data_IF_421804895539
#
_entry.id   IF_421804895539
#
_cell.length_a   1.000
_cell.length_b   1.000
_cell.length_c   1.000
_cell.angle_alpha   90.00
_cell.angle_beta   90.00
_cell.angle_gamma   90.00
#
_symmetry.space_group_name_H-M   'P 1'
#
loop_
_entity.id
_entity.type
_entity.pdbx_description
1 polymer ?
#
# COMPACT_ATOMS: atom_id res chain seq x y z
N UNK A 1 -10.86 18.37 23.04
CA UNK A 1 -9.81 18.56 22.04
C UNK A 1 -10.51 18.44 20.61
N UNK A 2 -10.80 19.51 20.05
CA UNK A 2 -11.40 20.06 18.66
C UNK A 2 -10.28 19.66 17.69
N UNK A 3 -11.09 18.14 17.61
CA UNK A 3 -10.05 17.66 15.87
C UNK A 3 -10.56 18.42 15.01
N UNK A 4 -9.22 19.56 14.40
CA UNK A 4 -9.73 19.65 13.25
C UNK A 4 -10.01 19.08 12.11
N UNK A 5 -10.63 19.67 11.05
CA UNK A 5 -11.37 18.66 9.56
C UNK A 5 -10.13 18.11 8.92
N UNK A 6 -8.82 18.61 9.17
CA UNK A 6 -7.64 18.06 8.30
C UNK A 6 -6.94 16.93 9.37
N UNK A 7 -6.72 16.91 10.82
CA UNK A 7 -6.39 16.18 11.45
C UNK A 7 -7.59 14.63 11.52
N UNK A 8 -8.73 15.26 11.13
CA UNK A 8 -9.73 13.64 10.60
C UNK A 8 -9.66 13.32 9.36
N UNK A 9 -8.85 13.85 8.62
CA UNK A 9 -8.39 13.07 7.17
C UNK A 9 -7.36 12.25 7.66
N UNK A 10 -6.16 13.15 8.18
CA UNK A 10 -4.71 12.11 8.25
C UNK A 10 -5.06 11.16 9.31
N UNK A 11 -6.07 10.98 10.52
CA UNK A 11 -6.49 9.57 11.03
C UNK A 11 -7.41 8.76 10.16
N UNK A 12 -8.35 9.03 9.35
CA UNK A 12 -8.74 8.15 8.40
C UNK A 12 -7.82 7.44 7.07
N UNK A 13 -6.77 8.38 6.97
CA UNK A 13 -5.63 8.03 6.09
C UNK A 13 -5.21 6.97 6.51
N UNK A 14 -4.46 7.02 7.94
CA UNK A 14 -3.84 6.33 8.98
C UNK A 14 -4.11 4.74 9.00
N UNK A 15 -5.79 5.07 9.28
CA UNK A 15 -7.09 3.80 9.31
C UNK A 15 -6.48 2.70 8.12
N UNK A 16 -6.97 3.39 6.85
CA UNK A 16 -7.21 2.96 5.68
C UNK A 16 -5.51 2.29 5.60
N UNK A 17 -4.47 3.07 5.78
CA UNK A 17 -3.11 2.41 5.23
C UNK A 17 -3.22 1.40 6.37
N UNK A 18 -3.14 1.05 7.54
CA UNK A 18 -3.25 0.31 8.72
C UNK A 18 -4.26 -0.68 8.37
N UNK A 19 -5.02 -0.96 7.85
CA UNK A 19 -6.07 -1.79 7.51
C UNK A 19 -5.78 -2.38 6.09
N UNK A 20 -4.93 -2.00 4.85
CA UNK A 20 -4.43 -2.27 3.90
C UNK A 20 -3.04 -3.26 4.16
N UNK A 21 -2.58 -2.75 5.29
CA UNK A 21 -1.30 -3.73 5.49
C UNK A 21 -1.50 -4.73 6.73
N UNK A 22 -2.71 -5.08 7.32
CA UNK A 22 -3.25 -5.89 8.06
C UNK A 22 -4.06 -6.70 7.20
N UNK A 23 -4.38 -6.68 5.78
CA UNK A 23 -5.31 -7.42 5.23
C UNK A 23 -4.27 -8.10 4.06
N UNK A 24 -3.01 -7.48 3.94
CA UNK A 24 -2.62 -7.72 3.48
C UNK A 24 -1.58 -9.31 4.13
N UNK A 25 -1.42 -8.67 5.09
CA UNK A 25 -0.05 -9.51 5.88
C UNK A 25 -1.48 -10.77 6.45
N UNK A 26 -2.77 -10.56 6.33
CA UNK A 26 -3.75 -11.98 6.28
C UNK A 26 -4.07 -13.01 5.38
N UNK A 27 -3.31 -12.69 4.42
CA UNK A 27 -3.72 -13.33 2.92
C UNK A 27 -2.16 -14.27 3.01
N UNK A 28 -0.96 -13.92 4.05
CA UNK A 28 0.50 -14.76 4.11
C UNK A 28 0.15 -15.51 5.12
N UNK A 29 0.89 -16.58 4.99
CA UNK A 29 1.28 -17.64 6.23
C UNK A 29 1.34 -16.71 7.54
N UNK A 30 0.41 -17.36 8.65
CA UNK A 30 0.26 -18.64 9.36
C UNK A 30 -1.43 -18.52 8.97
N UNK A 31 -1.71 -17.33 8.48
CA UNK A 31 -3.15 -17.14 8.34
C UNK A 31 -4.12 -17.57 7.31
N UNK A 32 -3.75 -17.51 5.97
CA UNK A 32 -3.68 -17.76 4.82
C UNK A 32 -5.09 -17.60 3.99
N UNK A 33 -5.74 -16.12 4.92
CA UNK A 33 -7.14 -16.00 4.29
C UNK A 33 -6.97 -15.18 2.77
N UNK A 34 -7.21 -16.11 1.92
CA UNK A 34 -6.88 -15.58 0.39
C UNK A 34 -8.48 -15.03 0.16
N UNK A 35 -9.15 -15.27 0.79
CA UNK A 35 -10.31 -13.81 0.26
C UNK A 35 -9.94 -12.51 0.72
N UNK A 36 -8.89 -12.29 1.61
CA UNK A 36 -8.70 -10.97 1.89
C UNK A 36 -8.03 -10.54 0.79
N UNK A 37 -7.34 -11.29 -0.20
CA UNK A 37 -6.65 -10.58 -1.34
C UNK A 37 -7.57 -9.59 -2.20
N UNK A 38 -8.85 -10.38 -2.68
CA UNK A 38 -9.73 -9.28 -3.34
C UNK A 38 -10.05 -8.06 -2.67
N UNK A 39 -9.81 -7.74 -1.45
CA UNK A 39 -10.18 -6.55 -1.01
C UNK A 39 -9.36 -5.70 -0.21
N UNK A 40 -8.05 -6.46 0.01
CA UNK A 40 -6.68 -5.41 0.82
C UNK A 40 -6.22 -4.21 0.56
N UNK A 41 -6.57 -4.24 -0.56
CA UNK A 41 -5.86 -2.97 -1.30
C UNK A 41 -6.98 -1.66 -1.58
N UNK A 42 -8.82 -2.33 -0.78
CA UNK A 42 -9.81 -1.51 -1.30
C UNK A 42 -9.35 -0.06 -0.19
N UNK A 43 -9.35 -0.19 1.25
CA UNK A 43 -9.05 1.14 2.04
C UNK A 43 -7.89 2.21 1.51
N UNK A 44 -6.97 1.49 0.76
CA UNK A 44 -5.90 2.52 0.77
C UNK A 44 -6.20 3.45 -0.33
N UNK A 45 -6.98 2.76 -1.39
CA UNK A 45 -7.15 3.42 -2.86
C UNK A 45 -8.40 4.21 -2.55
N UNK A 46 -9.77 4.04 -1.04
CA UNK A 46 -10.33 4.95 -0.72
C UNK A 46 -9.83 6.39 -0.59
N UNK A 47 -8.56 5.92 0.54
CA UNK A 47 -8.35 7.08 0.96
C UNK A 47 -7.54 7.48 -0.15
N UNK A 48 -6.73 6.62 -0.73
CA UNK A 48 -5.91 7.94 -1.80
C UNK A 48 -6.74 9.01 -2.80
N UNK A 49 -8.18 8.35 -3.05
CA UNK A 49 -8.96 9.09 -3.70
C UNK A 49 -9.63 10.11 -3.02
N UNK A 50 -9.71 10.24 -1.47
CA UNK A 50 -10.27 11.28 -0.62
C UNK A 50 -9.06 12.24 -0.10
N UNK A 51 -7.82 12.07 -0.21
CA UNK A 51 -7.03 12.81 0.44
C UNK A 51 -5.78 13.58 -0.71
N UNK A 52 -5.34 14.99 -0.44
CA UNK A 52 -4.34 15.46 -0.82
C UNK A 52 -3.32 14.35 -1.66
N UNK A 53 -2.59 14.62 -2.81
CA UNK A 53 -1.54 13.63 -3.59
C UNK A 53 -0.42 13.52 -2.44
N UNK A 54 0.25 14.37 -1.51
CA UNK A 54 1.28 14.13 -1.04
C UNK A 54 1.22 13.45 -0.10
N UNK A 55 -0.15 13.40 0.30
CA UNK A 55 -0.60 12.74 1.80
C UNK A 55 -1.19 11.23 1.11
N UNK A 56 -1.37 10.46 0.08
CA UNK A 56 -2.19 9.73 -0.69
C UNK A 56 -0.64 8.85 -1.13
N UNK A 57 0.71 9.51 -1.83
CA UNK A 57 1.77 8.65 -1.59
C UNK A 57 2.61 8.60 -0.40
N UNK A 58 2.47 9.47 1.19
CA UNK A 58 2.76 9.09 1.81
C UNK A 58 2.36 7.98 2.99
N UNK A 59 0.72 7.71 2.62
CA UNK A 59 0.19 6.68 3.34
C UNK A 59 0.68 5.57 2.22
N UNK A 60 0.55 5.26 0.29
CA UNK A 60 0.82 4.33 -0.14
C UNK A 60 2.54 3.84 0.64
N UNK A 61 3.45 4.55 0.79
CA UNK A 61 4.54 4.43 1.31
C UNK A 61 4.86 3.65 2.54
N UNK A 62 3.99 4.15 3.08
CA UNK A 62 3.63 4.04 4.93
C UNK A 62 3.40 2.24 4.82
N UNK A 63 2.21 2.04 3.81
CA UNK A 63 0.98 0.88 3.71
C UNK A 63 2.26 -0.39 3.45
N UNK A 64 3.02 0.24 2.44
CA UNK A 64 4.05 -0.88 1.79
C UNK A 64 5.14 -0.93 2.24
N UNK A 65 6.04 -0.13 3.76
CA UNK A 65 6.43 -0.17 4.57
C UNK A 65 6.09 -1.24 5.32
N UNK A 66 5.03 -1.17 6.24
CA UNK A 66 4.11 -1.71 6.98
C UNK A 66 4.16 -3.24 6.38
N UNK A 67 3.74 -3.00 5.47
CA UNK A 67 3.80 -4.73 4.66
C UNK A 67 4.97 -5.47 4.58
N UNK A 68 6.00 -4.62 4.35
CA UNK A 68 7.37 -5.35 3.66
C UNK A 68 8.22 -5.73 4.52
N UNK A 69 7.87 -4.70 6.38
CA UNK A 69 9.01 -4.76 7.34
C UNK A 69 8.44 -6.07 8.10
N UNK A 70 7.32 -6.40 8.00
CA UNK A 70 6.13 -7.71 8.94
C UNK A 70 6.39 -8.74 7.81
N UNK A 71 6.56 -9.10 6.38
CA UNK A 71 6.55 -9.54 5.51
C UNK A 71 8.17 -10.91 5.76
N UNK A 72 9.16 -10.10 5.67
CA UNK A 72 10.51 -10.30 5.27
C UNK A 72 11.45 -10.22 6.58
N UNK A 73 10.84 -10.14 7.62
CA UNK A 73 10.74 -9.81 9.70
C UNK A 73 12.12 -11.07 9.32
N UNK A 74 12.10 -12.06 9.06
CA UNK A 74 13.26 -12.95 8.69
C UNK A 74 14.51 -12.46 8.33
N UNK A 75 14.82 -11.48 7.77
CA UNK A 75 16.02 -11.11 7.24
C UNK A 75 16.60 -10.42 8.14
N UNK A 76 15.60 -10.14 9.05
CA UNK A 76 16.37 -9.44 10.91
C UNK A 76 17.75 -10.38 10.97
N UNK A 77 17.41 -11.76 10.81
CA UNK A 77 18.48 -12.39 11.50
C UNK A 77 19.89 -12.78 10.52
N UNK A 78 19.63 -12.28 9.54
CA UNK A 78 20.91 -11.33 8.62
C UNK A 78 21.39 -10.68 8.49
N UNK A 79 20.69 -9.31 8.53
CA UNK A 79 21.34 -8.41 8.64
C UNK A 79 19.51 -6.63 8.53
N UNK A 80 19.79 -6.70 9.82
CA UNK A 80 18.87 -5.25 10.31
C UNK A 80 18.96 -3.78 9.13
N UNK A 81 20.15 -3.78 8.65
CA UNK A 81 20.28 -2.63 7.93
C UNK A 81 19.63 -3.22 6.43
N UNK A 82 19.98 -4.23 5.97
CA UNK A 82 19.44 -4.77 4.90
C UNK A 82 17.53 -5.16 4.63
N UNK A 83 17.52 -5.59 5.95
CA UNK A 83 15.75 -5.71 6.74
C UNK A 83 15.12 -4.65 6.10
N UNK A 84 15.62 -3.30 6.38
CA UNK A 84 14.92 -1.82 6.58
C UNK A 84 14.98 -1.43 5.05
N UNK A 85 16.37 -1.28 4.21
CA UNK A 85 16.61 -0.92 3.11
C UNK A 85 15.56 -1.90 2.34
N UNK A 86 15.82 -2.91 2.15
CA UNK A 86 14.90 -3.53 0.97
C UNK A 86 13.20 -3.63 1.47
N UNK A 87 12.73 -3.44 2.78
CA UNK A 87 11.30 -3.10 2.74
C UNK A 87 10.86 -1.38 2.09
N UNK A 88 11.91 -0.59 2.47
CA UNK A 88 11.62 0.61 1.94
C UNK A 88 11.96 0.92 0.64
N UNK A 89 12.41 -0.13 -0.06
CA UNK A 89 12.75 -0.37 -1.53
C UNK A 89 11.68 -0.78 -2.17
N UNK A 90 11.38 -2.09 -1.56
CA UNK A 90 9.56 -2.41 -1.74
C UNK A 90 8.62 -1.72 -1.61
N UNK A 91 8.57 -0.88 -0.50
CA UNK A 91 7.28 -0.26 -0.66
C UNK A 91 7.56 0.76 -1.95
N UNK A 92 8.06 1.26 -2.70
CA UNK A 92 8.17 1.82 -3.38
C UNK A 92 6.79 1.83 -4.78
N UNK A 93 6.81 0.60 -4.48
CA UNK A 93 6.11 -0.38 -5.64
C UNK A 93 4.83 0.44 -5.40
N UNK A 94 4.46 0.49 -3.91
CA UNK A 94 2.81 0.68 -3.95
C UNK A 94 2.19 2.49 -4.38
N UNK A 95 3.16 3.09 -4.56
CA UNK A 95 3.10 4.25 -5.08
C UNK A 95 2.41 4.61 -6.94
N UNK A 96 3.13 4.01 -7.36
CA UNK A 96 1.91 3.72 -8.78
C UNK A 96 0.45 3.65 -8.91
N UNK A 97 0.30 2.44 -8.20
CA UNK A 97 -1.36 2.24 -7.62
C UNK A 97 -1.66 3.13 -7.17
N UNK A 98 -1.39 4.25 -6.04
CA UNK A 98 -1.87 4.76 -5.67
C UNK A 98 -1.53 6.41 -6.42
N UNK A 99 -1.08 6.56 -7.17
CA UNK A 99 -0.89 7.71 -7.55
C UNK A 99 -1.83 7.67 -8.80
N UNK A 100 -2.08 6.74 -9.63
CA UNK A 100 -3.05 6.21 -10.35
C UNK A 100 -4.61 6.27 -9.77
N UNK A 101 -4.64 5.61 -8.47
CA UNK A 101 -6.03 5.72 -8.29
C UNK A 101 -6.26 7.61 -7.07
N UNK A 102 -4.88 8.61 -7.06
CA UNK A 102 -5.69 9.48 -6.49
C UNK A 102 -5.86 11.00 -7.69
N UNK A 103 -4.94 10.42 -9.32
CA UNK A 103 -5.07 10.91 -10.15
C UNK A 103 -6.31 11.06 -11.33
N UNK A 104 -6.84 9.58 -11.48
CA UNK A 104 -7.72 8.91 -12.27
C UNK A 104 -9.00 10.15 -11.49
N UNK A 105 -9.84 10.34 -12.11
CA UNK A 105 -11.30 11.17 -11.64
C UNK A 105 -12.16 10.37 -12.75
N UNK A 106 -11.64 9.61 -13.37
CA UNK A 106 -12.86 8.23 -14.02
C UNK A 106 -13.30 7.40 -13.16
N UNK A 107 -14.21 6.89 -13.59
CA UNK A 107 -15.23 6.27 -12.50
C UNK A 107 -14.97 4.83 -12.78
N UNK A 108 -16.02 4.20 -12.37
CA UNK A 108 -16.77 2.33 -13.11
C UNK A 108 -15.13 1.14 -13.57
N UNK A 109 -15.33 0.79 -14.33
CA UNK A 109 -14.59 -0.19 -14.77
C UNK A 109 -13.05 0.40 -15.42
N UNK A 110 -13.17 1.54 -16.11
CA UNK A 110 -11.86 2.35 -16.38
C UNK A 110 -10.52 2.63 -14.83
N UNK A 111 -11.53 2.61 -14.32
CA UNK A 111 -10.51 3.20 -12.80
C UNK A 111 -10.36 1.87 -12.49
N UNK A 112 -10.96 0.75 -11.96
CA UNK A 112 -10.53 -0.21 -11.69
C UNK A 112 -9.28 -1.20 -12.82
N UNK A 113 -9.44 -0.66 -14.29
CA UNK A 113 -8.03 -1.39 -15.29
C UNK A 113 -7.36 -0.47 -15.22
N UNK A 114 -7.17 0.73 -14.79
CA UNK A 114 -5.99 1.77 -14.35
C UNK A 114 -5.39 1.07 -13.36
N UNK A 115 -5.92 1.04 -12.35
CA UNK A 115 -5.07 0.68 -10.75
C UNK A 115 -4.57 -0.59 -11.19
N UNK A 116 -5.61 -1.33 -11.68
CA UNK A 116 -4.85 -2.98 -11.99
C UNK A 116 -3.96 -3.50 -12.58
N UNK A 117 -3.69 -2.54 -13.79
CA UNK A 117 -2.72 -2.03 -14.90
C UNK A 117 -1.42 -1.34 -14.42
N UNK A 118 -1.51 -0.51 -13.51
CA UNK A 118 -0.46 0.15 -12.64
C UNK A 118 0.22 -0.60 -11.06
N UNK A 119 -1.09 -1.12 -11.04
CA UNK A 119 -0.30 -2.29 -9.71
C UNK A 119 0.58 -3.78 -10.62
N UNK A 120 0.07 -4.24 -11.52
CA UNK A 120 0.60 -5.33 -12.27
C UNK A 120 2.33 -4.73 -13.02
N UNK A 121 1.74 -3.59 -13.45
CA UNK A 121 3.47 -2.81 -13.79
C UNK A 121 4.54 -2.90 -12.92
N UNK A 122 3.33 -2.24 -11.82
CA UNK A 122 4.75 -2.04 -10.93
C UNK A 122 5.78 -3.38 -10.23
N UNK A 123 4.84 -4.31 -10.32
CA UNK A 123 4.86 -5.82 -9.53
C UNK A 123 5.72 -7.07 -10.52
N UNK A 124 5.65 -6.68 -11.97
CA UNK A 124 6.10 -6.82 -13.19
C UNK A 124 7.69 -6.64 -12.53
N UNK A 125 7.52 -4.97 -12.96
CA UNK A 125 9.23 -4.23 -12.59
C UNK A 125 9.94 -4.65 -11.17
N UNK A 126 9.26 -4.56 -9.97
CA UNK A 126 9.86 -5.28 -9.07
C UNK A 126 10.22 -6.97 -9.35
N UNK A 127 9.81 -7.80 -10.24
CA UNK A 127 10.23 -8.73 -10.28
C UNK A 127 10.96 -9.13 -11.21
N UNK A 128 11.51 -7.87 -12.04
CA UNK A 128 12.87 -8.16 -13.06
C UNK A 128 14.09 -7.20 -12.36
N UNK A 129 13.30 -6.18 -11.51
CA UNK A 129 14.77 -5.55 -11.25
C UNK A 129 15.47 -6.54 -9.85
N UNK A 130 14.04 -7.48 -9.03
CA UNK A 130 14.46 -7.70 -7.82
C UNK A 130 15.21 -9.50 -8.12
N UNK A 131 15.69 -9.51 -9.13
CA UNK A 131 16.10 -10.52 -9.56
C UNK A 131 17.57 -10.50 -10.26
#
# INVERSE_FOLDING_TARGET
MKITPATRLEWLAALGAALTAGLLQAVLAPLEWTACAWVALVPLLIVARLVPGRLALKMGFVTGGLFWLISIRWLTQVTVLGWVALSAYCALYFLPPVLVANRWRGGGGSFVIMVAAAWSAAEFIRGWLGT
#
